data_IF_618308264783
#
_entry.id   IF_618308264783
#
_cell.length_a   1.000
_cell.length_b   1.000
_cell.length_c   1.000
_cell.angle_alpha   90.00
_cell.angle_beta   90.00
_cell.angle_gamma   90.00
#
_symmetry.space_group_name_H-M   'P 1'
#
loop_
_entity.id
_entity.type
_entity.pdbx_description
1 polymer ?
#
# COMPACT_ATOMS: atom_id res chain seq x y z
N UNK A 1 3.21 82.44 -70.51
CA UNK A 1 3.78 82.98 -68.93
C UNK A 1 3.38 83.02 -67.99
N UNK A 2 4.40 82.62 -67.28
CA UNK A 2 4.90 83.22 -65.71
C UNK A 2 3.11 82.74 -64.95
N UNK A 3 3.95 81.53 -64.00
CA UNK A 3 4.24 81.99 -62.49
C UNK A 3 3.06 81.11 -61.65
N UNK A 4 3.03 81.08 -60.33
CA UNK A 4 3.92 80.99 -59.50
C UNK A 4 3.51 80.05 -58.55
N UNK A 5 5.02 78.70 -57.94
CA UNK A 5 4.76 78.16 -56.66
C UNK A 5 4.13 78.25 -55.43
N UNK A 6 3.44 77.27 -54.64
CA UNK A 6 4.55 76.44 -53.92
C UNK A 6 3.92 75.33 -53.54
N UNK A 7 4.78 73.78 -52.84
CA UNK A 7 5.54 73.59 -51.83
C UNK A 7 4.09 73.15 -50.98
N UNK A 8 4.10 71.89 -50.69
CA UNK A 8 4.25 70.88 -49.43
C UNK A 8 4.12 69.32 -49.63
N UNK A 9 5.17 68.73 -49.02
CA UNK A 9 5.28 66.90 -49.17
C UNK A 9 4.69 65.72 -48.37
N UNK A 10 5.04 64.35 -49.03
CA UNK A 10 3.99 63.37 -48.81
C UNK A 10 3.78 62.96 -47.45
N UNK A 11 2.35 62.30 -47.48
CA UNK A 11 1.74 61.72 -46.54
C UNK A 11 0.55 60.97 -46.98
N UNK A 12 0.67 59.57 -47.54
CA UNK A 12 -0.16 58.56 -47.51
C UNK A 12 -1.47 58.08 -46.45
N UNK A 13 -2.58 58.95 -47.11
CA UNK A 13 -3.43 58.69 -46.21
C UNK A 13 -4.86 58.43 -47.53
N UNK A 14 -4.46 56.80 -47.27
CA UNK A 14 -5.97 56.36 -47.97
C UNK A 14 -7.45 56.38 -46.85
N UNK A 15 -8.40 56.91 -47.57
CA UNK A 15 -9.83 57.32 -46.79
C UNK A 15 -10.53 55.87 -46.73
N UNK A 16 -10.53 55.96 -45.84
CA UNK A 16 -11.92 54.82 -44.83
C UNK A 16 -13.43 54.48 -46.18
N UNK A 17 -13.53 53.68 -46.41
CA UNK A 17 -14.85 53.41 -47.22
C UNK A 17 -15.44 52.49 -46.15
N UNK A 18 -16.28 52.68 -45.64
CA UNK A 18 -17.50 51.67 -44.52
C UNK A 18 -18.12 50.93 -45.23
N UNK A 19 -17.83 49.34 -45.35
CA UNK A 19 -18.90 48.51 -44.91
C UNK A 19 -17.98 47.21 -45.45
N UNK A 20 -18.09 45.96 -44.48
CA UNK A 20 -18.19 44.67 -44.14
C UNK A 20 -18.60 44.20 -43.04
N UNK A 21 -19.78 44.30 -42.35
CA UNK A 21 -19.76 43.63 -41.33
C UNK A 21 -19.90 42.29 -41.37
N UNK A 22 -18.99 41.62 -40.88
CA UNK A 22 -19.36 40.06 -41.52
C UNK A 22 -19.86 39.06 -39.86
N UNK A 23 -21.08 39.17 -40.54
CA UNK A 23 -21.59 37.92 -39.52
C UNK A 23 -21.32 36.51 -39.70
N UNK A 24 -20.71 35.78 -38.74
CA UNK A 24 -20.38 34.73 -38.31
C UNK A 24 -22.15 33.91 -38.52
N UNK A 25 -22.44 32.76 -40.06
CA UNK A 25 -23.42 32.37 -39.58
C UNK A 25 -23.22 30.86 -39.94
N UNK A 26 -23.16 30.10 -39.06
CA UNK A 26 -22.52 28.53 -38.81
C UNK A 26 -23.60 27.47 -40.22
N UNK A 27 -22.96 27.15 -40.89
CA UNK A 27 -23.76 25.50 -41.19
C UNK A 27 -22.35 24.82 -42.24
N UNK A 28 -21.88 23.85 -41.70
CA UNK A 28 -21.19 22.62 -42.26
C UNK A 28 -21.25 21.32 -41.19
N UNK A 29 -22.36 20.50 -40.56
CA UNK A 29 -22.66 19.26 -40.44
C UNK A 29 -20.79 18.62 -39.49
N UNK A 30 -21.57 19.06 -38.59
CA UNK A 30 -21.01 18.03 -37.49
C UNK A 30 -20.96 16.33 -37.69
N UNK A 31 -19.70 16.21 -38.00
CA UNK A 31 -18.82 15.27 -37.90
C UNK A 31 -18.98 14.27 -36.56
N UNK A 32 -20.40 13.14 -36.75
CA UNK A 32 -20.30 12.91 -34.84
C UNK A 32 -19.60 12.08 -34.31
N UNK A 33 -17.72 12.06 -35.24
CA UNK A 33 -16.76 10.89 -34.50
C UNK A 33 -15.72 11.60 -34.42
N UNK A 34 -15.49 13.02 -33.99
CA UNK A 34 -14.50 13.98 -33.83
C UNK A 34 -14.87 14.28 -31.93
N UNK A 35 -14.20 13.43 -31.32
CA UNK A 35 -13.94 13.62 -29.82
C UNK A 35 -12.57 14.91 -30.00
N UNK A 36 -13.21 15.90 -29.11
CA UNK A 36 -12.05 17.12 -28.75
C UNK A 36 -11.35 16.25 -27.82
N UNK A 37 -10.20 16.71 -28.63
CA UNK A 37 -8.86 15.73 -27.69
C UNK A 37 -9.09 16.25 -26.42
N UNK A 38 -8.70 15.38 -25.29
CA UNK A 38 -9.07 15.83 -23.82
C UNK A 38 -8.22 16.77 -23.75
N UNK A 39 -7.84 17.83 -22.92
CA UNK A 39 -6.80 18.56 -22.38
C UNK A 39 -5.97 17.18 -21.16
N UNK A 40 -4.60 17.18 -22.13
CA UNK A 40 -3.20 16.34 -21.56
C UNK A 40 -3.33 17.13 -20.26
N UNK A 41 -3.47 16.37 -18.67
CA UNK A 41 -3.36 16.84 -17.25
C UNK A 41 -1.63 17.80 -17.70
N UNK A 42 -1.69 18.53 -17.46
CA UNK A 42 -0.62 19.87 -17.43
C UNK A 42 0.60 19.09 -16.67
N UNK A 43 1.15 17.96 -17.11
CA UNK A 43 2.81 17.99 -16.81
C UNK A 43 3.26 19.15 -16.31
N UNK A 44 3.98 19.26 -15.08
CA UNK A 44 4.50 20.52 -14.71
C UNK A 44 5.70 20.93 -15.81
N UNK A 45 5.78 22.18 -16.25
CA UNK A 45 6.65 22.22 -17.00
C UNK A 45 7.94 22.68 -16.34
N UNK A 46 8.99 22.33 -17.05
CA UNK A 46 10.55 22.53 -16.89
C UNK A 46 10.52 23.49 -16.30
N UNK A 47 10.05 25.02 -16.21
CA UNK A 47 10.55 26.24 -16.24
C UNK A 47 9.42 27.16 -15.50
N UNK A 48 8.40 26.27 -14.45
CA UNK A 48 7.29 27.05 -14.03
C UNK A 48 7.17 27.73 -12.49
N UNK A 49 8.52 27.07 -11.99
CA UNK A 49 8.86 27.47 -10.23
C UNK A 49 10.13 27.65 -10.17
N UNK A 50 10.69 28.93 -9.75
CA UNK A 50 11.51 29.38 -9.48
C UNK A 50 11.22 28.94 -8.15
N UNK A 51 10.46 28.95 -7.25
CA UNK A 51 10.31 28.84 -5.85
C UNK A 51 9.94 27.66 -4.77
N UNK A 52 9.83 26.41 -5.45
CA UNK A 52 9.81 25.39 -4.85
C UNK A 52 11.51 24.68 -4.78
N UNK A 53 12.80 25.18 -5.69
CA UNK A 53 13.70 24.94 -4.67
C UNK A 53 14.23 26.24 -4.44
N UNK A 54 14.49 26.56 -2.98
CA UNK A 54 14.89 27.83 -2.89
C UNK A 54 16.05 28.39 -3.31
N UNK A 55 16.35 29.77 -3.05
CA UNK A 55 17.08 30.96 -3.89
C UNK A 55 18.16 30.66 -3.27
N UNK A 56 18.86 30.05 -4.38
CA UNK A 56 20.30 29.84 -4.26
C UNK A 56 20.83 31.32 -4.43
N UNK A 57 22.10 31.51 -3.36
CA UNK A 57 22.74 32.51 -2.91
C UNK A 57 23.65 31.58 -4.48
N UNK A 58 23.32 32.58 -5.23
CA UNK A 58 24.49 32.94 -6.16
C UNK A 58 23.86 33.58 -7.83
N UNK A 59 24.40 34.65 -8.14
CA UNK A 59 23.67 35.06 -8.87
C UNK A 59 24.43 35.23 -10.46
N UNK A 60 24.35 33.44 -10.70
CA UNK A 60 24.98 33.10 -12.01
C UNK A 60 23.53 32.57 -12.30
N UNK A 61 23.38 33.30 -13.60
CA UNK A 61 22.13 32.95 -14.68
C UNK A 61 23.08 31.77 -15.69
N UNK A 62 23.09 30.15 -14.95
CA UNK A 62 23.95 29.57 -15.57
C UNK A 62 23.35 28.92 -16.47
N UNK A 63 23.59 28.95 -18.08
CA UNK A 63 22.85 28.00 -19.28
C UNK A 63 23.04 26.47 -18.62
N UNK A 64 23.98 25.97 -18.17
CA UNK A 64 23.91 24.72 -17.69
C UNK A 64 22.83 23.99 -16.55
N UNK A 65 22.95 25.40 -15.53
CA UNK A 65 21.53 24.78 -14.49
C UNK A 65 20.53 24.77 -15.43
N UNK A 66 20.02 25.49 -15.89
CA UNK A 66 18.65 25.23 -17.02
C UNK A 66 18.97 24.09 -17.81
N UNK A 67 19.70 23.41 -18.47
CA UNK A 67 19.98 22.45 -19.25
C UNK A 67 20.14 21.41 -18.20
N UNK A 68 21.02 21.07 -16.94
CA UNK A 68 20.67 20.20 -15.86
C UNK A 68 19.81 20.09 -15.38
N UNK A 69 18.45 21.12 -14.77
CA UNK A 69 17.32 20.77 -14.70
C UNK A 69 16.05 19.99 -15.70
N UNK A 70 16.17 20.63 -16.87
CA UNK A 70 15.57 20.17 -17.95
C UNK A 70 16.10 19.10 -17.95
N UNK A 71 16.91 18.59 -18.19
CA UNK A 71 17.67 16.88 -18.03
C UNK A 71 16.86 16.33 -17.10
N UNK A 72 17.28 16.50 -15.47
CA UNK A 72 16.58 15.86 -14.44
C UNK A 72 14.73 15.50 -14.42
N UNK A 73 14.22 17.21 -14.70
CA UNK A 73 13.21 16.83 -15.64
C UNK A 73 12.69 15.87 -16.13
N UNK A 74 13.52 16.13 -17.59
CA UNK A 74 12.94 15.08 -18.71
C UNK A 74 13.24 13.41 -18.14
N UNK A 75 14.43 13.24 -17.49
CA UNK A 75 15.00 11.84 -16.80
C UNK A 75 13.93 11.25 -16.21
N UNK A 76 13.31 12.42 -14.76
CA UNK A 76 12.22 11.78 -13.86
C UNK A 76 10.86 11.42 -14.49
N UNK A 77 10.90 12.17 -16.12
CA UNK A 77 9.51 12.06 -16.67
C UNK A 77 9.40 10.95 -17.54
N UNK A 78 10.57 10.41 -17.91
CA UNK A 78 9.96 9.19 -18.45
C UNK A 78 11.23 8.39 -17.87
N UNK A 79 11.70 7.89 -16.58
CA UNK A 79 12.11 6.68 -16.09
C UNK A 79 11.40 6.99 -14.39
N UNK A 80 10.60 6.37 -14.50
CA UNK A 80 10.07 6.28 -12.82
C UNK A 80 10.61 6.07 -12.10
N UNK A 81 11.38 7.28 -10.78
CA UNK A 81 12.06 7.10 -9.88
C UNK A 81 11.89 5.98 -9.13
N UNK A 82 13.05 4.89 -9.34
CA UNK A 82 13.02 3.45 -8.63
C UNK A 82 12.84 4.27 -7.01
N UNK A 83 12.10 3.95 -5.95
CA UNK A 83 12.13 4.00 -4.97
C UNK A 83 12.45 2.89 -4.02
N UNK A 84 12.70 1.79 -4.74
CA UNK A 84 13.36 0.72 -4.09
C UNK A 84 14.43 0.46 -3.71
N UNK A 85 14.39 0.48 -2.09
CA UNK A 85 15.41 -0.33 -1.05
C UNK A 85 17.18 -0.30 -1.87
N UNK A 86 17.80 0.56 -1.61
CA UNK A 86 19.04 0.23 -1.97
C UNK A 86 19.79 -1.15 -2.27
N UNK A 87 20.14 -1.22 -3.30
CA UNK A 87 21.03 -2.44 -3.47
C UNK A 87 22.19 -2.61 -2.59
N UNK A 88 22.74 -1.42 -2.25
CA UNK A 88 24.21 -1.82 -1.74
C UNK A 88 23.64 -1.69 0.08
N UNK A 89 22.87 -0.82 0.59
CA UNK A 89 22.61 -1.33 1.69
C UNK A 89 21.06 -2.21 1.96
N UNK A 90 21.23 -3.38 0.90
CA UNK A 90 20.38 -4.53 1.31
C UNK A 90 21.34 -5.62 1.18
N UNK A 91 22.38 -5.53 0.63
CA UNK A 91 23.57 -6.29 1.26
C UNK A 91 24.57 -5.98 2.22
N UNK A 92 24.93 -4.60 2.42
CA UNK A 92 24.99 -5.02 4.38
C UNK A 92 24.11 -5.07 4.76
N UNK A 93 23.23 -5.15 4.97
CA UNK A 93 22.07 -5.03 6.04
C UNK A 93 22.02 -6.84 5.95
N UNK A 94 22.52 -7.35 4.63
CA UNK A 94 22.33 -8.81 4.83
C UNK A 94 23.37 -9.69 5.45
N UNK A 95 24.83 -9.02 5.16
CA UNK A 95 25.74 -9.23 5.76
C UNK A 95 26.41 -9.59 7.05
N UNK A 96 25.70 -8.26 7.70
CA UNK A 96 25.57 -8.25 9.11
C UNK A 96 24.49 -9.51 10.03
N UNK A 97 24.09 -10.07 9.08
CA UNK A 97 23.58 -11.51 9.59
C UNK A 97 24.57 -12.37 10.06
N UNK A 98 25.45 -12.61 8.96
CA UNK A 98 26.79 -13.66 8.90
C UNK A 98 27.46 -13.65 10.10
N UNK A 99 27.96 -12.15 10.70
CA UNK A 99 28.78 -11.83 11.49
C UNK A 99 28.09 -11.70 13.09
N UNK A 100 26.91 -11.65 13.09
CA UNK A 100 26.33 -11.76 14.68
C UNK A 100 26.20 -13.12 15.29
N UNK A 101 27.00 -14.10 15.15
CA UNK A 101 26.88 -15.38 15.51
C UNK A 101 27.63 -15.95 16.34
N UNK A 102 29.01 -15.37 16.38
CA UNK A 102 29.99 -15.72 17.29
C UNK A 102 30.26 -15.54 18.59
N UNK A 103 28.86 -14.72 19.02
CA UNK A 103 29.29 -14.03 20.27
C UNK A 103 28.42 -14.78 21.45
N UNK A 104 27.41 -15.76 21.37
CA UNK A 104 25.98 -16.07 21.85
C UNK A 104 26.55 -17.62 22.94
N UNK A 105 27.53 -17.98 22.83
CA UNK A 105 28.09 -19.52 23.55
C UNK A 105 29.01 -19.34 24.74
N UNK A 106 29.24 -18.12 24.80
CA UNK A 106 30.52 -18.16 26.07
C UNK A 106 30.18 -16.94 27.30
N UNK A 107 29.36 -17.11 28.02
CA UNK A 107 29.04 -16.08 29.30
C UNK A 107 29.27 -17.05 31.05
N UNK A 108 29.91 -18.21 30.74
CA UNK A 108 30.36 -18.58 31.96
C UNK A 108 31.09 -17.79 33.24
N UNK A 109 30.61 -17.17 34.21
CA UNK A 109 30.88 -16.35 35.11
C UNK A 109 32.21 -16.02 35.60
N UNK A 110 32.61 -14.92 35.44
CA UNK A 110 34.08 -14.36 36.45
C UNK A 110 33.73 -13.15 36.65
N UNK A 111 33.37 -12.94 38.35
CA UNK A 111 33.28 -11.91 39.11
C UNK A 111 34.64 -10.72 38.91
N UNK A 112 34.35 -10.03 39.83
CA UNK A 112 35.03 -8.47 40.23
C UNK A 112 36.33 -8.14 39.33
N UNK A 113 36.90 -6.82 39.21
CA UNK A 113 36.88 -5.61 40.28
C UNK A 113 37.28 -4.17 39.44
N UNK A 114 36.81 -2.80 40.34
CA UNK A 114 37.39 -1.74 39.98
C UNK A 114 37.17 -0.66 38.96
N UNK A 115 37.56 0.14 38.85
CA UNK A 115 37.17 1.17 38.62
C UNK A 115 37.72 2.48 37.06
N UNK A 116 36.50 3.67 37.31
CA UNK A 116 37.57 4.33 36.51
C UNK A 116 37.67 4.54 34.99
N UNK A 117 36.81 5.47 34.27
CA UNK A 117 37.00 6.27 33.09
C UNK A 117 36.92 5.66 31.87
N UNK A 118 35.88 5.85 31.00
CA UNK A 118 36.18 5.78 29.67
C UNK A 118 34.56 6.55 28.64
N UNK A 119 34.81 7.57 28.20
CA UNK A 119 34.43 8.79 26.82
C UNK A 119 34.47 7.60 25.73
N UNK A 120 33.42 6.46 26.22
CA UNK A 120 34.17 5.30 24.75
C UNK A 120 32.78 4.44 24.77
N UNK A 121 31.71 4.36 23.79
CA UNK A 121 30.84 2.75 23.41
C UNK A 121 29.39 3.63 23.44
N UNK A 122 29.41 4.40 21.90
CA UNK A 122 28.13 4.09 21.12
C UNK A 122 28.61 2.51 20.61
N UNK A 123 28.08 1.96 21.67
CA UNK A 123 27.94 0.28 21.25
C UNK A 123 27.39 0.54 19.99
N UNK A 124 27.99 0.10 19.01
CA UNK A 124 27.07 -0.47 17.76
C UNK A 124 26.20 -1.52 17.98
N UNK A 125 25.25 -1.52 18.32
CA UNK A 125 24.15 -2.82 17.95
C UNK A 125 24.33 -3.31 16.90
N UNK A 126 25.24 -3.47 16.13
CA UNK A 126 25.29 -3.90 14.79
C UNK A 126 25.28 -4.95 14.74
N UNK A 127 24.10 -5.73 14.98
CA UNK A 127 23.17 -7.14 14.74
C UNK A 127 21.59 -7.01 14.13
N UNK A 128 20.99 -6.66 13.45
CA UNK A 128 19.86 -6.45 13.24
C UNK A 128 19.38 -7.24 13.22
N UNK A 129 18.54 -7.43 14.43
CA UNK A 129 17.50 -8.86 14.67
C UNK A 129 16.76 -9.49 13.60
N UNK A 130 16.58 -10.69 13.70
CA UNK A 130 15.97 -11.76 12.59
C UNK A 130 14.88 -11.98 13.60
N UNK A 131 13.54 -11.38 13.09
CA UNK A 131 12.01 -11.62 13.75
C UNK A 131 11.69 -12.72 13.25
N UNK A 132 11.90 -13.46 12.29
CA UNK A 132 11.61 -14.73 11.34
C UNK A 132 12.60 -15.43 10.31
N UNK A 133 12.57 -16.75 10.30
CA UNK A 133 13.42 -17.21 9.36
C UNK A 133 13.00 -18.48 9.20
N UNK A 134 12.63 -19.10 7.73
CA UNK A 134 12.12 -20.59 7.51
C UNK A 134 11.68 -20.36 6.07
N UNK A 135 11.52 -22.06 5.45
CA UNK A 135 10.96 -22.10 3.98
C UNK A 135 9.44 -21.55 3.86
N UNK A 136 9.57 -20.72 2.52
CA UNK A 136 8.14 -20.47 2.32
C UNK A 136 8.13 -21.09 0.50
N UNK A 137 6.92 -20.60 -0.06
CA UNK A 137 6.73 -21.01 -1.61
C UNK A 137 5.69 -19.81 -1.85
N UNK A 138 7.01 -18.81 -2.57
CA UNK A 138 6.11 -17.78 -2.94
C UNK A 138 6.16 -17.79 -4.40
N UNK A 139 4.57 -17.37 -4.91
CA UNK A 139 3.82 -17.05 -6.17
C UNK A 139 3.56 -15.61 -6.09
N UNK A 140 3.76 -15.16 -7.01
CA UNK A 140 3.56 -13.21 -7.68
C UNK A 140 1.92 -13.34 -8.07
N UNK A 141 1.06 -12.58 -7.52
CA UNK A 141 -0.27 -12.81 -7.93
C UNK A 141 -0.69 -11.56 -8.38
N UNK A 142 -0.31 -10.18 -8.11
CA UNK A 142 -0.60 -9.24 -9.19
C UNK A 142 0.97 -8.08 -8.56
N UNK A 143 0.81 -7.31 -9.68
CA UNK A 143 1.80 -6.42 -10.15
C UNK A 143 1.17 -5.06 -8.99
N UNK A 144 2.15 -3.93 -9.29
CA UNK A 144 2.06 -2.95 -8.46
C UNK A 144 1.01 -1.69 -8.96
N UNK A 145 0.53 -2.12 -10.60
CA UNK A 145 -0.52 -1.01 -11.25
C UNK A 145 -1.98 -2.31 -10.39
N UNK A 146 -2.37 -3.15 -9.70
CA UNK A 146 -3.33 -3.76 -9.21
C UNK A 146 -3.61 -5.32 -10.27
N UNK A 147 -2.83 -5.35 -11.66
CA UNK A 147 -3.31 -5.92 -12.54
C UNK A 147 -2.57 -7.76 -12.05
N UNK A 148 -3.44 -8.68 -12.69
CA UNK A 148 -2.76 -10.10 -12.41
C UNK A 148 -0.95 -10.16 -13.15
N UNK A 149 -0.51 -10.56 -12.40
CA UNK A 149 1.51 -10.88 -13.22
C UNK A 149 1.56 -11.83 -14.12
N UNK A 150 1.28 -11.79 -15.29
CA UNK A 150 1.44 -12.45 -16.69
C UNK A 150 1.97 -14.15 -15.93
N UNK A 151 1.10 -15.00 -17.20
CA UNK A 151 1.23 -16.81 -17.06
C UNK A 151 2.62 -16.81 -16.47
N UNK A 152 3.82 -16.29 -17.46
CA UNK A 152 5.23 -16.68 -17.23
C UNK A 152 6.03 -16.44 -15.83
N UNK A 153 5.06 -15.42 -15.68
CA UNK A 153 6.22 -14.68 -14.32
C UNK A 153 5.40 -15.31 -13.11
N UNK A 154 4.59 -15.80 -12.77
CA UNK A 154 3.56 -16.20 -11.83
C UNK A 154 3.81 -17.47 -11.21
N UNK A 155 5.01 -18.18 -11.27
CA UNK A 155 5.13 -19.63 -11.07
C UNK A 155 4.95 -19.55 -9.26
N UNK A 156 5.23 -20.35 -8.35
CA UNK A 156 5.54 -21.60 -7.55
C UNK A 156 7.12 -21.40 -7.03
N UNK A 157 7.39 -20.72 -6.33
CA UNK A 157 8.84 -21.00 -6.31
C UNK A 157 9.54 -21.15 -4.62
N UNK A 158 9.89 -21.69 -4.54
CA UNK A 158 10.34 -22.01 -2.59
C UNK A 158 11.45 -21.51 -2.59
N UNK A 159 11.41 -20.82 -1.72
CA UNK A 159 12.44 -19.99 -0.82
C UNK A 159 13.07 -19.95 0.34
N UNK A 160 13.92 -19.85 1.26
CA UNK A 160 14.10 -19.85 2.65
C UNK A 160 14.26 -18.02 2.56
N UNK A 161 13.29 -17.72 3.51
CA UNK A 161 12.90 -16.44 4.26
C UNK A 161 13.47 -16.19 5.44
N UNK A 162 13.90 -15.25 5.30
CA UNK A 162 14.04 -14.00 6.21
C UNK A 162 13.90 -12.96 6.84
N UNK A 163 12.83 -12.43 7.96
CA UNK A 163 12.48 -10.82 7.91
C UNK A 163 13.33 -10.51 8.97
N UNK A 164 13.49 -9.49 8.29
CA UNK A 164 15.10 -8.83 8.81
C UNK A 164 14.61 -7.32 8.88
N UNK A 165 14.31 -6.57 9.72
CA UNK A 165 13.82 -5.03 10.11
C UNK A 165 12.37 -5.08 9.27
N UNK A 166 12.46 -4.13 7.99
CA UNK A 166 11.12 -3.92 7.14
C UNK A 166 11.61 -4.49 6.26
N UNK A 167 12.63 -5.89 5.80
CA UNK A 167 12.82 -6.68 4.43
C UNK A 167 12.50 -8.08 5.06
N UNK A 168 12.12 -8.64 3.71
CA UNK A 168 11.57 -10.34 3.81
C UNK A 168 12.59 -10.91 2.85
N UNK A 169 13.73 -11.10 3.57
CA UNK A 169 14.59 -11.54 2.14
C UNK A 169 14.37 -12.91 1.85
N UNK A 170 14.20 -13.24 0.26
CA UNK A 170 13.85 -14.61 -0.39
C UNK A 170 14.96 -15.10 -0.97
N UNK A 171 15.56 -15.83 -0.21
CA UNK A 171 17.13 -16.66 -0.57
C UNK A 171 16.66 -17.77 -1.67
N UNK A 172 16.96 -18.14 -2.84
CA UNK A 172 16.72 -19.31 -3.22
C UNK A 172 17.43 -20.46 -3.19
N UNK A 173 17.31 -22.02 -3.15
CA UNK A 173 18.29 -23.17 -2.97
C UNK A 173 18.51 -23.25 -1.35
N UNK A 174 19.80 -24.13 -1.54
CA UNK A 174 20.16 -24.47 0.66
C UNK A 174 20.22 -22.77 1.18
N UNK A 175 19.80 -22.50 2.12
CA UNK A 175 20.05 -21.68 3.19
C UNK A 175 21.63 -21.57 3.29
N UNK A 176 22.05 -20.58 3.13
CA UNK A 176 23.81 -20.33 3.62
C UNK A 176 23.73 -19.51 4.21
N UNK A 177 23.75 -19.05 5.42
CA UNK A 177 24.10 -17.40 6.02
C UNK A 177 25.34 -17.19 6.02
N UNK A 178 26.66 -18.14 5.23
CA UNK A 178 27.78 -17.05 5.08
C UNK A 178 27.84 -16.40 3.39
N UNK A 179 26.84 -17.08 3.32
CA UNK A 179 26.38 -17.01 1.19
C UNK A 179 26.15 -15.54 1.35
N UNK A 180 26.61 -14.40 0.67
CA UNK A 180 26.42 -13.18 0.22
C UNK A 180 25.46 -13.76 -0.78
N UNK A 181 24.27 -12.60 -0.81
CA UNK A 181 22.88 -12.65 -1.27
C UNK A 181 23.37 -12.55 -2.89
N UNK A 182 23.04 -13.25 -3.83
CA UNK A 182 23.18 -13.02 -4.91
C UNK A 182 22.34 -12.05 -5.52
N UNK A 183 22.29 -11.44 -6.65
CA UNK A 183 21.77 -10.50 -7.24
C UNK A 183 20.23 -11.31 -7.57
N UNK A 184 20.14 -12.06 -7.63
CA UNK A 184 18.92 -13.05 -8.21
C UNK A 184 17.73 -12.81 -6.48
N UNK A 185 18.57 -13.18 -5.76
CA UNK A 185 18.04 -13.24 -4.14
C UNK A 185 17.58 -11.57 -3.98
N UNK A 186 18.89 -10.82 -4.25
CA UNK A 186 18.31 -9.14 -4.06
C UNK A 186 16.79 -8.86 -4.67
N UNK A 187 16.96 -9.67 -5.69
CA UNK A 187 15.58 -8.94 -6.95
C UNK A 187 14.52 -9.67 -6.23
N UNK A 188 14.23 -11.03 -5.04
CA UNK A 188 13.83 -11.27 -4.39
C UNK A 188 13.52 -10.79 -3.32
N UNK A 189 14.14 -10.00 -2.81
CA UNK A 189 13.70 -9.15 -1.46
C UNK A 189 12.24 -8.46 -1.54
N UNK A 190 11.43 -8.71 -0.28
CA UNK A 190 10.29 -7.54 -0.94
C UNK A 190 10.09 -6.65 1.04
N UNK A 191 10.66 -5.18 0.49
CA UNK A 191 9.72 -4.59 1.26
C UNK A 191 8.45 -4.52 1.95
N UNK A 192 8.52 -4.78 3.41
CA UNK A 192 7.23 -5.14 4.11
C UNK A 192 6.78 -3.73 4.70
N UNK A 193 7.29 -2.81 4.74
CA UNK A 193 6.78 -1.19 5.37
C UNK A 193 5.43 -1.25 4.59
N UNK A 194 4.40 -0.87 5.47
CA UNK A 194 2.79 -0.58 5.32
C UNK A 194 2.45 -2.55 4.86
N UNK A 195 3.02 -3.12 4.56
CA UNK A 195 2.02 -4.04 3.96
C UNK A 195 1.42 -5.25 4.99
N UNK A 196 0.04 -5.46 4.42
CA UNK A 196 -0.29 -6.41 5.15
C UNK A 196 -0.45 -8.29 4.97
N UNK A 197 -0.19 -8.88 5.81
CA UNK A 197 -0.34 -10.38 5.42
C UNK A 197 -1.84 -10.68 6.19
N UNK A 198 -2.48 -11.66 5.57
CA UNK A 198 -3.41 -12.24 5.31
C UNK A 198 -3.60 -13.51 5.25
N UNK A 199 -4.22 -14.38 5.74
CA UNK A 199 -4.94 -16.03 5.48
C UNK A 199 -5.85 -15.95 4.04
N UNK A 200 -5.69 -16.39 3.00
CA UNK A 200 -5.92 -16.47 2.21
C UNK A 200 -7.45 -17.63 1.90
N UNK A 201 -8.18 -17.36 2.74
CA UNK A 201 -9.26 -18.02 3.03
C UNK A 201 -10.03 -18.26 1.62
N UNK A 202 -10.10 -17.55 0.65
CA UNK A 202 -10.41 -17.82 -0.54
C UNK A 202 -9.72 -18.59 -1.98
N UNK A 203 -8.84 -19.19 -1.53
CA UNK A 203 -7.61 -19.84 -1.58
C UNK A 203 -7.63 -21.32 -1.62
N UNK A 204 -8.48 -22.14 -2.21
CA UNK A 204 -8.49 -23.80 -1.97
C UNK A 204 -7.39 -24.56 -2.78
N UNK A 205 -6.40 -23.73 -3.75
CA UNK A 205 -5.43 -24.98 -4.37
C UNK A 205 -4.43 -25.26 -3.42
N UNK A 206 -4.22 -24.63 -2.51
CA UNK A 206 -2.62 -25.36 -1.64
C UNK A 206 -3.46 -24.68 -0.49
N UNK A 207 -3.14 -25.79 1.03
CA UNK A 207 -3.14 -25.61 2.12
C UNK A 207 -2.29 -24.36 2.18
N UNK A 208 -2.30 -23.91 3.56
CA UNK A 208 -1.39 -23.34 4.35
C UNK A 208 -1.04 -21.44 3.52
N UNK A 209 -1.76 -21.03 2.71
CA UNK A 209 -1.66 -20.29 1.79
C UNK A 209 -2.16 -18.84 2.28
N UNK A 210 -1.55 -17.61 2.28
CA UNK A 210 -1.65 -16.08 2.95
C UNK A 210 -1.01 -15.39 1.99
N UNK A 211 -1.64 -14.23 1.99
CA UNK A 211 -1.51 -12.96 0.70
C UNK A 211 -0.58 -11.94 1.56
N UNK A 212 0.27 -11.42 0.83
CA UNK A 212 1.16 -10.43 1.33
C UNK A 212 0.79 -9.15 0.78
N UNK A 213 0.54 -7.95 1.09
CA UNK A 213 0.06 -6.99 -0.01
C UNK A 213 0.91 -5.92 0.60
N UNK A 214 1.84 -5.46 -0.16
CA UNK A 214 2.81 -4.58 -0.25
C UNK A 214 2.39 -3.24 -0.23
N UNK A 215 2.98 -1.77 0.23
CA UNK A 215 3.08 -0.16 -0.08
C UNK A 215 2.64 -0.20 -1.26
N UNK A 216 3.12 -0.68 -2.06
CA UNK A 216 3.08 -0.35 -3.70
C UNK A 216 2.24 -1.09 -3.87
N UNK A 217 0.88 -2.40 -3.59
CA UNK A 217 0.02 -2.76 -4.29
C UNK A 217 0.10 -3.83 -4.60
N UNK A 218 1.59 -4.37 -4.60
CA UNK A 218 1.55 -5.84 -5.41
C UNK A 218 1.21 -6.75 -4.63
N UNK A 219 0.73 -7.94 -5.04
CA UNK A 219 0.36 -8.80 -3.76
C UNK A 219 0.60 -10.23 -3.89
N UNK A 220 1.61 -11.12 -2.85
CA UNK A 220 1.96 -12.15 -3.26
C UNK A 220 0.83 -13.30 -2.26
N UNK A 221 1.16 -14.35 -3.20
CA UNK A 221 0.74 -15.64 -2.31
C UNK A 221 1.68 -16.61 -1.89
N UNK A 222 2.21 -16.76 -0.18
CA UNK A 222 3.31 -17.59 0.22
C UNK A 222 2.26 -18.95 0.71
N UNK A 223 2.71 -19.81 0.81
CA UNK A 223 2.32 -21.23 1.35
C UNK A 223 3.63 -21.95 2.11
N UNK A 224 3.15 -21.64 3.28
CA UNK A 224 3.82 -22.16 4.90
C UNK A 224 3.72 -23.96 4.81
N UNK A 225 4.78 -24.45 5.61
CA UNK A 225 4.74 -26.07 5.56
C UNK A 225 3.45 -26.39 6.53
N UNK A 226 2.81 -25.65 7.18
CA UNK A 226 1.71 -25.95 7.83
C UNK A 226 0.83 -24.51 8.55
N UNK A 227 -0.22 -25.07 9.34
CA UNK A 227 -1.20 -23.52 9.54
C UNK A 227 -0.59 -22.81 10.69
N UNK A 228 -0.06 -23.28 11.61
CA UNK A 228 0.54 -22.88 12.87
C UNK A 228 2.08 -21.84 12.20
N UNK A 229 2.82 -22.48 11.58
CA UNK A 229 3.86 -21.66 10.66
C UNK A 229 3.17 -20.62 9.39
N UNK A 230 2.04 -20.76 9.02
CA UNK A 230 1.45 -19.55 8.08
C UNK A 230 0.67 -18.03 9.37
N UNK A 231 0.40 -18.97 10.35
CA UNK A 231 -0.26 -17.78 11.48
C UNK A 231 0.75 -17.29 11.97
N UNK A 232 2.07 -18.01 12.54
CA UNK A 232 4.06 -17.15 12.97
C UNK A 232 4.19 -16.48 11.90
N UNK A 233 4.27 -16.49 10.58
CA UNK A 233 4.80 -15.87 9.39
C UNK A 233 3.91 -14.76 9.28
N UNK A 234 2.53 -15.13 9.51
CA UNK A 234 1.59 -13.64 9.06
C UNK A 234 1.58 -12.64 10.74
N UNK A 235 1.46 -13.24 11.82
CA UNK A 235 1.72 -11.51 12.93
C UNK A 235 3.00 -11.51 12.92
N UNK A 236 3.95 -12.22 12.69
CA UNK A 236 5.58 -11.25 12.93
C UNK A 236 5.28 -10.56 11.87
N UNK A 237 4.75 -10.86 11.06
CA UNK A 237 5.33 -9.38 9.29
C UNK A 237 4.54 -8.45 9.67
N UNK A 238 3.44 -8.91 10.69
CA UNK A 238 2.20 -7.44 10.98
C UNK A 238 2.73 -6.54 11.78
N UNK A 239 3.05 -7.51 12.86
CA UNK A 239 3.84 -6.27 13.73
C UNK A 239 5.28 -5.91 13.97
N UNK A 240 6.13 -6.56 13.50
CA UNK A 240 7.22 -5.54 12.35
C UNK A 240 6.77 -4.46 11.94
N UNK A 241 6.02 -4.69 10.95
CA UNK A 241 5.61 -3.86 9.93
C UNK A 241 4.66 -2.50 10.70
N UNK A 242 3.97 -3.03 11.79
CA UNK A 242 3.18 -2.31 12.56
C UNK A 242 3.99 -1.27 13.99
N UNK A 243 5.19 -1.98 14.41
CA UNK A 243 5.90 -1.48 15.04
C UNK A 243 6.74 -0.29 14.21
N UNK A 244 7.63 -0.68 12.79
CA UNK A 244 8.38 0.04 12.17
C UNK A 244 7.55 1.17 11.18
N UNK A 245 6.39 0.61 10.30
CA UNK A 245 6.47 1.56 8.80
C UNK A 245 6.25 2.97 9.84
N UNK A 246 6.94 4.49 9.33
CA UNK A 246 6.27 5.64 9.37
C UNK A 246 5.07 5.76 9.20
N UNK A 247 4.56 7.25 9.79
CA UNK A 247 3.89 7.74 9.39
C UNK A 247 3.58 8.17 7.54
N UNK A 248 2.21 8.08 6.87
CA UNK A 248 2.30 8.55 5.60
C UNK A 248 2.40 10.09 5.50
N UNK A 249 3.23 10.43 4.51
CA UNK A 249 3.49 11.27 4.22
C UNK A 249 1.80 12.17 3.79
N UNK A 250 1.69 13.65 4.58
CA UNK A 250 0.58 14.53 4.38
C UNK A 250 0.38 14.41 2.85
N UNK A 251 -0.94 14.78 2.93
CA UNK A 251 -1.38 14.36 1.42
C UNK A 251 -1.22 15.40 0.67
N UNK A 252 -0.49 15.36 -0.66
CA UNK A 252 -0.37 16.31 -1.39
C UNK A 252 -1.35 18.29 -1.71
N UNK A 253 -0.77 18.86 -1.18
CA UNK A 253 -1.84 19.86 -1.64
C UNK A 253 -1.20 20.72 -2.57
N UNK A 254 -2.68 19.84 -4.02
CA UNK A 254 -2.86 20.22 -5.38
C UNK A 254 -2.80 19.41 -6.29
N UNK A 255 -4.46 19.85 -6.22
CA UNK A 255 -5.38 19.03 -7.35
C UNK A 255 -5.66 17.88 -6.98
N UNK A 256 -6.70 17.82 -5.75
CA UNK A 256 -7.48 17.00 -5.71
C UNK A 256 -8.97 16.60 -6.27
N UNK A 257 -8.49 16.63 -7.49
CA UNK A 257 -9.63 16.35 -8.56
C UNK A 257 -9.37 15.12 -8.76
N UNK A 258 -8.64 13.83 -8.25
CA UNK A 258 -8.87 12.49 -8.84
C UNK A 258 -8.33 11.51 -7.69
N UNK A 259 -8.96 10.51 -7.07
CA UNK A 259 -8.03 9.94 -6.22
C UNK A 259 -7.17 9.12 -6.79
N UNK A 260 -5.74 9.49 -5.69
CA UNK A 260 -4.67 8.98 -6.28
C UNK A 260 -3.86 8.21 -4.31
N UNK A 261 -3.24 6.74 -4.78
CA UNK A 261 -3.39 6.50 -3.60
C UNK A 261 -1.99 7.68 -2.71
N UNK A 262 -1.78 7.07 -1.28
CA UNK A 262 -1.04 8.64 -0.78
C UNK A 262 0.45 7.20 -1.01
N UNK A 263 1.27 8.19 -0.91
CA UNK A 263 2.73 7.35 -1.16
C UNK A 263 2.88 7.54 0.47
N UNK A 264 3.79 5.85 0.63
CA UNK A 264 3.97 5.35 1.93
C UNK A 264 5.54 5.47 2.44
N UNK A 265 6.25 5.90 3.27
CA UNK A 265 8.08 6.27 3.15
C UNK A 265 8.06 4.71 3.63
N UNK A 266 9.31 4.48 2.89
CA UNK A 266 9.78 2.74 3.50
C UNK A 266 10.71 2.91 4.95
N UNK A 267 10.68 4.42 5.19
CA UNK A 267 11.62 3.95 6.05
C UNK A 267 10.94 3.95 7.49
N UNK A 268 12.06 3.61 8.22
CA UNK A 268 11.68 3.28 10.02
C UNK A 268 11.31 4.85 10.86
N UNK A 269 9.86 3.77 11.44
CA UNK A 269 9.14 4.90 12.27
C UNK A 269 10.15 5.55 13.69
N UNK A 270 10.43 6.94 13.65
CA UNK A 270 10.94 7.14 15.09
C UNK A 270 10.07 7.06 16.07
N UNK A 271 8.62 7.14 15.97
CA UNK A 271 7.68 7.16 17.24
C UNK A 271 7.75 5.74 18.35
N UNK A 272 7.51 6.23 19.43
CA UNK A 272 7.51 5.38 20.55
C UNK A 272 6.75 4.34 20.05
N UNK A 273 6.66 3.12 20.74
CA UNK A 273 5.54 2.00 20.83
C UNK A 273 4.07 2.42 20.94
N UNK A 274 4.06 3.50 22.23
CA UNK A 274 2.69 4.05 22.56
C UNK A 274 2.05 5.17 21.40
N UNK A 275 2.94 6.16 20.81
CA UNK A 275 2.94 6.70 19.92
C UNK A 275 2.26 6.27 18.25
N UNK A 276 3.21 5.26 18.27
CA UNK A 276 2.95 4.12 17.38
C UNK A 276 1.47 3.73 16.97
N UNK A 277 1.34 3.11 18.56
CA UNK A 277 -0.38 3.19 18.71
C UNK A 277 -1.19 3.56 18.25
N UNK A 278 -1.54 5.36 18.90
CA UNK A 278 -2.25 6.36 18.83
C UNK A 278 -2.02 6.46 17.38
N UNK A 279 -0.92 6.64 16.61
CA UNK A 279 -1.08 6.85 15.35
C UNK A 279 -1.79 6.07 14.66
N UNK A 280 -1.58 4.21 14.38
CA UNK A 280 -2.68 3.46 13.54
C UNK A 280 -4.16 3.71 14.09
N UNK A 281 -4.26 3.82 16.06
CA UNK A 281 -5.72 3.90 15.66
C UNK A 281 -6.14 5.37 15.40
N UNK A 282 -6.23 6.64 15.35
CA UNK A 282 -5.99 7.97 14.45
C UNK A 282 -6.71 7.57 12.97
N UNK A 283 -5.44 6.84 12.04
CA UNK A 283 -5.82 6.19 11.22
C UNK A 283 -6.72 5.62 11.04
N UNK A 284 -6.83 4.62 11.90
CA UNK A 284 -7.84 3.70 11.78
C UNK A 284 -9.50 4.39 11.87
N UNK A 285 -9.61 5.02 12.80
CA UNK A 285 -11.02 5.87 13.14
C UNK A 285 -11.04 7.05 11.41
N UNK A 286 -9.93 7.74 11.04
CA UNK A 286 -9.74 8.70 10.04
C UNK A 286 -10.45 8.10 8.49
N UNK A 287 -9.55 6.68 8.48
CA UNK A 287 -9.99 5.84 7.26
C UNK A 287 -11.61 4.84 7.61
N UNK A 288 -11.83 5.32 8.73
CA UNK A 288 -13.01 4.39 8.79
C UNK A 288 -14.32 5.46 8.72
N UNK A 289 -13.83 6.15 9.26
CA UNK A 289 -15.11 7.45 8.79
C UNK A 289 -15.16 7.86 7.32
N UNK A 290 -13.78 8.12 6.52
CA UNK A 290 -13.89 8.55 5.14
C UNK A 290 -14.69 7.30 4.60
N UNK A 291 -14.22 6.18 4.54
CA UNK A 291 -14.92 4.40 4.17
C UNK A 291 -16.75 4.77 4.15
N UNK A 292 -17.23 5.58 5.45
CA UNK A 292 -18.19 5.43 5.77
C UNK A 292 -19.03 6.40 4.94
N UNK A 293 -18.34 7.68 5.09
CA UNK A 293 -18.91 8.53 3.78
C UNK A 293 -18.55 8.09 2.58
N UNK A 294 -17.66 7.42 1.97
CA UNK A 294 -17.95 6.97 0.66
C UNK A 294 -19.29 6.31 0.05
N UNK A 295 -19.33 5.40 1.02
CA UNK A 295 -20.41 4.43 1.21
C UNK A 295 -21.41 4.98 1.32
N UNK A 296 -21.84 6.47 1.85
CA UNK A 296 -23.12 7.17 2.02
C UNK A 296 -23.87 7.34 0.79
N UNK A 297 -22.55 7.50 -0.20
CA UNK A 297 -22.96 8.47 -1.26
C UNK A 297 -22.68 7.65 -1.85
N UNK A 298 -23.55 5.88 -2.49
CA UNK A 298 -23.09 5.06 -4.13
C UNK A 298 -22.94 6.40 -5.67
N UNK A 299 -22.25 5.55 -6.35
CA UNK A 299 -22.65 6.15 -7.92
C UNK A 299 -23.77 6.15 -7.90
N UNK A 300 -24.79 6.58 -8.91
CA UNK A 300 -26.13 6.00 -9.55
C UNK A 300 -25.56 5.10 -10.24
N UNK A 301 -26.50 4.49 -10.59
CA UNK A 301 -26.56 3.09 -11.55
C UNK A 301 -26.20 3.59 -12.87
N UNK A 302 -26.81 4.81 -12.94
CA UNK A 302 -26.57 5.36 -14.60
C UNK A 302 -25.20 6.06 -14.98
N UNK A 303 -24.27 6.41 -14.03
CA UNK A 303 -22.58 6.37 -14.27
C UNK A 303 -21.99 5.00 -14.76
N UNK A 304 -21.68 5.52 -16.06
CA UNK A 304 -20.84 4.72 -16.82
C UNK A 304 -19.36 5.01 -16.59
N UNK A 305 -18.48 4.37 -16.48
CA UNK A 305 -17.18 3.91 -16.98
C UNK A 305 -16.31 5.17 -15.80
N UNK A 306 -15.54 5.85 -16.41
CA UNK A 306 -14.23 6.19 -15.09
C UNK A 306 -14.87 6.54 -13.93
N UNK A 307 -15.80 6.82 -13.86
CA UNK A 307 -16.24 7.52 -12.06
C UNK A 307 -16.31 6.44 -11.16
N UNK A 308 -17.21 5.24 -11.65
CA UNK A 308 -17.44 3.94 -10.54
C UNK A 308 -16.29 3.50 -11.11
N UNK A 309 -15.42 3.48 -11.45
CA UNK A 309 -14.07 2.49 -11.13
C UNK A 309 -13.19 3.39 -9.87
N UNK A 310 -13.38 4.78 -10.39
CA UNK A 310 -12.43 5.39 -9.87
C UNK A 310 -13.17 5.60 -7.66
N UNK A 311 -14.39 5.11 -7.88
CA UNK A 311 -15.44 4.96 -6.91
C UNK A 311 -14.57 3.28 -6.17
N UNK A 312 -14.79 2.64 -6.90
CA UNK A 312 -13.89 1.25 -6.93
C UNK A 312 -12.76 1.17 -6.29
N UNK A 313 -12.16 1.77 -7.03
CA UNK A 313 -10.42 2.03 -6.56
C UNK A 313 -10.33 2.76 -4.73
N UNK A 314 -11.42 3.29 -4.66
CA UNK A 314 -11.09 4.08 -3.68
C UNK A 314 -12.06 3.48 -2.93
N UNK A 315 -13.04 3.06 -2.65
CA UNK A 315 -13.18 1.82 -1.96
C UNK A 315 -12.83 0.58 -1.24
N UNK A 316 -12.02 -0.13 -2.63
CA UNK A 316 -10.95 -1.36 -2.14
C UNK A 316 -9.46 -0.83 -1.55
N UNK A 317 -9.15 0.37 -1.37
CA UNK A 317 -8.39 1.45 -0.80
C UNK A 317 -8.21 1.44 0.53
N UNK A 318 -9.36 1.95 0.72
CA UNK A 318 -10.20 2.58 2.10
C UNK A 318 -10.54 1.23 3.08
N UNK A 319 -11.04 0.43 2.56
CA UNK A 319 -11.09 -1.30 3.23
C UNK A 319 -9.91 -1.60 3.45
N UNK A 320 -8.76 -1.65 2.68
CA UNK A 320 -7.60 -2.42 3.17
C UNK A 320 -6.95 -1.47 4.35
N UNK A 321 -7.06 -0.21 4.23
CA UNK A 321 -6.08 0.87 4.88
C UNK A 321 -6.70 0.85 6.18
N UNK A 322 -8.17 0.62 6.01
CA UNK A 322 -8.86 0.42 7.79
C UNK A 322 -8.77 -1.22 8.34
N UNK A 323 -8.25 -1.97 7.70
CA UNK A 323 -8.10 -3.90 8.35
C UNK A 323 -6.61 -3.45 8.28
N UNK A 324 -5.59 -2.59 7.43
CA UNK A 324 -4.48 -2.63 7.83
C UNK A 324 -4.12 -1.80 9.22
N UNK A 325 -4.62 -0.90 9.09
CA UNK A 325 -4.43 -0.12 10.81
C UNK A 325 -5.16 -0.61 11.90
N UNK A 326 -6.65 -1.34 11.66
CA UNK A 326 -6.86 -2.24 12.60
C UNK A 326 -6.21 -3.17 13.12
N UNK A 327 -5.80 -3.72 12.24
CA UNK A 327 -4.37 -4.68 12.61
C UNK A 327 -3.71 -4.62 13.31
N UNK A 328 -2.35 -3.87 12.76
CA UNK A 328 -1.58 -2.87 13.56
C UNK A 328 -1.60 -2.15 14.73
N UNK A 329 -2.49 -1.95 15.14
CA UNK A 329 -3.15 -1.01 16.36
C UNK A 329 -3.42 -2.41 17.20
N UNK A 330 -4.07 -2.84 17.24
CA UNK A 330 -4.72 -4.58 17.78
C UNK A 330 -3.32 -5.29 17.80
N UNK A 331 -1.98 -5.58 17.21
CA UNK A 331 -0.93 -6.03 17.47
C UNK A 331 -0.15 -5.41 18.44
N UNK A 332 0.32 -4.02 18.50
CA UNK A 332 1.07 -3.18 19.32
C UNK A 332 0.78 -2.75 20.59
N UNK A 333 -1.00 -3.28 20.56
CA UNK A 333 -1.25 -2.79 22.10
C UNK A 333 -0.96 -4.31 22.51
N UNK A 334 -1.51 -5.44 21.88
CA UNK A 334 -1.24 -7.03 22.68
C UNK A 334 0.26 -6.89 23.00
N UNK A 335 1.46 -6.28 22.05
CA UNK A 335 2.50 -6.60 22.30
C UNK A 335 2.91 -5.58 23.92
N UNK A 336 2.48 -4.21 24.00
CA UNK A 336 2.53 -3.06 24.98
C UNK A 336 2.00 -4.19 26.25
N UNK A 337 0.89 -5.05 25.76
CA UNK A 337 0.28 -5.59 27.34
C UNK A 337 1.35 -6.69 27.99
N UNK A 338 1.77 -7.14 26.82
CA UNK A 338 2.71 -8.36 27.27
C UNK A 338 4.16 -7.99 28.20
N UNK A 339 4.40 -6.10 27.61
CA UNK A 339 5.71 -6.18 28.28
C UNK A 339 7.01 -6.69 27.89
N UNK A 340 7.18 -8.01 26.93
CA UNK A 340 8.61 -8.24 26.25
C UNK A 340 8.77 -7.96 25.26
N UNK A 341 9.62 -7.75 24.97
CA UNK A 341 10.71 -7.70 23.48
C UNK A 341 10.44 -9.31 22.26
N UNK A 342 9.97 -10.76 23.26
CA UNK A 342 10.36 -11.40 22.30
C UNK A 342 8.95 -11.50 21.87
N UNK A 343 8.52 -11.64 20.65
CA UNK A 343 7.54 -12.41 19.62
C UNK A 343 6.74 -13.03 19.91
N UNK A 344 8.10 -14.19 20.43
CA UNK A 344 7.16 -15.65 20.60
C UNK A 344 6.30 -15.49 22.17
N UNK A 345 6.29 -14.65 22.76
CA UNK A 345 5.22 -14.81 23.88
C UNK A 345 3.99 -14.02 23.47
N UNK A 346 4.48 -13.19 22.36
CA UNK A 346 3.05 -12.70 21.77
C UNK A 346 2.43 -13.48 21.12
N UNK A 347 2.67 -14.36 20.44
CA UNK A 347 2.17 -14.96 19.44
C UNK A 347 1.44 -16.51 19.98
N UNK A 348 2.06 -17.03 21.34
CA UNK A 348 1.34 -17.72 21.91
C UNK A 348 0.24 -17.08 22.58
N UNK A 349 0.30 -15.90 23.21
CA UNK A 349 -0.78 -15.23 23.99
C UNK A 349 -1.82 -14.73 22.83
N UNK A 350 -1.74 -14.46 21.62
CA UNK A 350 -2.85 -13.93 20.47
C UNK A 350 -2.99 -15.86 20.08
N UNK A 351 -2.89 -16.59 19.81
CA UNK A 351 -2.97 -17.72 19.52
C UNK A 351 -4.19 -18.48 21.00
N UNK A 352 -3.52 -18.53 22.37
CA UNK A 352 -4.71 -18.52 23.17
C UNK A 352 -5.81 -17.69 23.37
N UNK A 353 -5.47 -16.30 22.65
CA UNK A 353 -7.13 -15.40 23.15
C UNK A 353 -7.86 -15.92 21.34
N UNK A 354 -7.31 -16.26 20.30
CA UNK A 354 -7.96 -16.51 19.23
C UNK A 354 -9.05 -18.31 19.54
N UNK A 355 -8.39 -18.51 20.80
CA UNK A 355 -8.81 -20.07 20.95
C UNK A 355 -9.96 -19.95 21.42
N UNK A 356 -10.00 -19.10 22.45
CA UNK A 356 -11.03 -18.57 23.21
C UNK A 356 -12.14 -18.22 23.12
N UNK A 357 -12.11 -17.14 21.93
CA UNK A 357 -13.22 -16.64 21.09
C UNK A 357 -13.88 -18.10 20.14
N UNK A 358 -13.84 -18.92 20.03
CA UNK A 358 -14.36 -19.83 19.86
C UNK A 358 -15.26 -20.80 20.72
N UNK A 359 -15.60 -20.53 22.25
CA UNK A 359 -16.28 -21.26 23.35
C UNK A 359 -17.48 -20.34 23.61
N UNK A 360 -17.27 -18.80 23.62
CA UNK A 360 -18.44 -17.90 24.03
C UNK A 360 -19.44 -17.26 22.71
N UNK A 361 -20.53 -17.77 22.31
CA UNK A 361 -21.66 -16.54 22.43
C UNK A 361 -22.59 -16.89 21.96
N UNK A 362 -23.51 -17.57 23.06
CA UNK A 362 -24.81 -17.42 23.15
C UNK A 362 -25.26 -17.17 24.74
N UNK A 363 -25.60 -16.19 25.38
CA UNK A 363 -26.55 -16.03 27.09
C UNK A 363 -27.90 -16.23 26.27
N UNK A 364 -28.50 -17.44 25.90
CA UNK A 364 -30.07 -17.15 26.02
C UNK A 364 -30.58 -16.41 27.05
N UNK A 365 -31.03 -15.76 27.63
CA UNK A 365 -32.01 -15.12 28.58
C UNK A 365 -33.33 -15.67 28.47
N UNK A 366 -33.36 -16.62 29.56
CA UNK A 366 -34.84 -16.47 29.45
C UNK A 366 -35.56 -15.38 30.17
N UNK A 367 -36.66 -14.73 29.89
CA UNK A 367 -37.68 -14.43 30.38
C UNK A 367 -38.72 -14.57 30.37
N UNK A 368 -39.51 -15.02 31.03
CA UNK A 368 -40.64 -15.08 31.89
C UNK A 368 -40.99 -13.90 32.25
N UNK A 369 -42.36 -13.53 31.90
CA UNK A 369 -43.24 -12.44 32.45
C UNK A 369 -44.75 -12.81 31.39
N UNK A 370 -45.98 -13.24 32.07
CA UNK A 370 -46.87 -13.68 31.87
C UNK A 370 -47.73 -11.98 31.92
N UNK A 371 -48.64 -11.73 30.68
CA UNK A 371 -49.48 -10.65 31.09
C UNK A 371 -50.57 -11.83 30.32
N UNK A 372 -51.93 -12.34 30.80
CA UNK A 372 -53.25 -12.58 30.11
C UNK A 372 -54.14 -11.43 29.16
N UNK A 373 -54.26 -11.76 28.39
CA UNK A 373 -55.61 -11.27 28.19
C UNK A 373 -56.40 -12.39 26.51
N UNK A 374 -57.42 -13.43 26.97
CA UNK A 374 -58.41 -13.83 25.95
C UNK A 374 -58.96 -13.40 24.50
N UNK A 375 -58.84 -14.04 23.24
CA UNK A 375 -59.80 -14.41 23.25
C UNK A 375 -59.85 -15.13 21.70
N UNK A 376 -60.79 -16.60 22.08
CA UNK A 376 -61.51 -17.26 21.29
C UNK A 376 -61.12 -17.61 19.64
N UNK A 377 -60.36 -19.26 20.05
CA UNK A 377 -60.84 -20.60 19.03
C UNK A 377 -61.31 -20.06 17.77
N UNK A 378 -61.04 -20.71 16.22
CA UNK A 378 -61.47 -21.37 15.27
C UNK A 378 -60.64 -22.28 14.76
N UNK A 379 -60.32 -23.77 14.98
CA UNK A 379 -60.44 -24.50 13.67
C UNK A 379 -59.35 -24.61 12.93
N UNK A 380 -58.83 -26.14 13.37
CA UNK A 380 -58.47 -26.96 12.02
C UNK A 380 -58.08 -26.63 10.42
N UNK A 381 -56.69 -27.01 10.19
CA UNK A 381 -56.48 -27.96 9.21
C UNK A 381 -55.06 -28.49 8.93
N UNK A 382 -54.88 -29.14 9.64
CA UNK A 382 -53.60 -30.49 8.21
C UNK A 382 -53.83 -30.56 7.02
N UNK A 383 -53.09 -30.70 6.27
CA UNK A 383 -52.65 -31.03 4.93
C UNK A 383 -51.41 -30.63 4.12
N UNK A 384 -50.07 -31.02 3.44
CA UNK A 384 -49.54 -32.09 3.64
C UNK A 384 -48.51 -32.26 2.84
N UNK A 385 -47.57 -32.46 2.94
CA UNK A 385 -46.12 -32.40 2.14
C UNK A 385 -46.37 -33.45 0.91
N UNK A 386 -45.89 -32.64 -0.42
CA UNK A 386 -46.01 -33.02 -1.65
C UNK A 386 -44.44 -33.30 -1.81
N UNK A 387 -43.29 -34.02 -1.59
CA UNK A 387 -42.40 -34.24 -2.32
C UNK A 387 -42.32 -34.58 -3.78
N UNK A 388 -41.50 -33.85 -4.98
CA UNK A 388 -41.52 -34.30 -6.03
C UNK A 388 -40.07 -34.03 -6.34
N UNK A 389 -39.70 -36.04 -6.54
CA UNK A 389 -38.60 -36.14 -7.12
C UNK A 389 -38.55 -36.01 -8.71
N UNK A 390 -37.43 -35.55 -9.43
CA UNK A 390 -37.49 -35.58 -10.70
C UNK A 390 -36.20 -36.42 -11.16
N UNK A 391 -36.37 -37.12 -11.88
CA UNK A 391 -35.46 -39.07 -12.27
C UNK A 391 -35.35 -38.05 -13.84
N UNK A 392 -34.12 -37.79 -14.39
CA UNK A 392 -33.12 -37.21 -15.67
C UNK A 392 -32.65 -38.74 -15.98
N UNK A 393 -33.30 -39.17 -17.24
CA UNK A 393 -32.76 -40.59 -18.20
C UNK A 393 -31.75 -39.91 -18.70
N UNK A 394 -30.68 -40.78 -18.74
CA UNK A 394 -29.54 -40.63 -19.74
C UNK A 394 -29.96 -41.85 -21.23
N UNK A 395 -29.87 -41.12 -22.14
CA UNK A 395 -29.69 -41.84 -23.63
C UNK A 395 -28.34 -41.53 -24.29
N UNK A 396 -27.75 -42.78 -24.07
CA UNK A 396 -26.42 -42.66 -25.09
C UNK A 396 -26.90 -43.24 -26.35
N UNK A 397 -26.77 -42.56 -27.82
CA UNK A 397 -26.07 -43.46 -29.03
C UNK A 397 -25.05 -42.90 -29.48
#
# INVERSE_FOLDING_TARGET
MIGVNSLHSAGRLRSRSLCSVRYGRDFRVMDPFRFPRTPRSRSLKPLVFPDLLGKAQDGQNHPQARKRKKALYNSIKNEKLQWTIDEEELRKSFSELADGRSDSASRSMKRVDSGGNAFTGVSSQSGTLVYKAGFLVRKVHADSDGKRTPRGKRGWKTFYAVLKGLILYLQKGEFRPEKQLSHEDLKNAVSIHHSLAMRAADYSKRPNVFYLRTADWRVYLFQAPNAEQMQSWITRINTVAAMFSAPPFPAAIGSQKKFSRPLLPGTRSKLSEEEQVQSHEARFRTTSSELAELRSYPPDRKVKGRELEEYRHRDEYLEFEKTRYGTYAMLLRAKIRCGDDDLSVLESQILEDSGLQRAQSSPTLDRDSSVASNSKSSSSNKRNEGQRHSYRQAVKK
#
